data_IF_663260184567
#
_entry.id   IF_663260184567
#
_cell.length_a   1.000
_cell.length_b   1.000
_cell.length_c   1.000
_cell.angle_alpha   90.00
_cell.angle_beta   90.00
_cell.angle_gamma   90.00
#
_symmetry.space_group_name_H-M   'P 1'
#
loop_
_entity.id
_entity.type
_entity.pdbx_description
1 polymer ?
#
# COMPACT_ATOMS: atom_id res chain seq x y z
N UNK A 1 26.59 0.33 -35.28
CA UNK A 1 25.98 2.00 -35.07
C UNK A 1 25.62 1.84 -33.34
N UNK A 2 27.12 2.10 -33.00
CA UNK A 2 27.52 1.71 -31.18
C UNK A 2 26.80 3.14 -30.75
N UNK A 3 25.34 3.09 -30.48
CA UNK A 3 24.73 4.04 -28.85
C UNK A 3 25.66 4.63 -28.16
N UNK A 4 26.82 5.62 -28.29
CA UNK A 4 26.37 6.47 -27.06
C UNK A 4 25.81 6.44 -25.86
N UNK A 5 26.18 5.73 -24.63
CA UNK A 5 25.05 6.31 -23.66
C UNK A 5 25.80 7.73 -23.05
N UNK A 6 25.00 8.49 -24.03
CA UNK A 6 25.25 9.63 -23.04
C UNK A 6 25.01 9.80 -21.48
N UNK A 7 26.57 10.30 -20.93
CA UNK A 7 26.25 10.49 -19.31
C UNK A 7 25.45 10.72 -18.82
N UNK A 8 24.60 10.54 -17.44
CA UNK A 8 23.58 10.83 -17.12
C UNK A 8 24.19 12.18 -16.16
N UNK A 9 23.05 13.15 -16.47
CA UNK A 9 23.68 14.92 -16.13
C UNK A 9 24.11 14.59 -15.09
N UNK A 10 24.73 14.77 -13.76
CA UNK A 10 25.25 14.90 -12.78
C UNK A 10 24.98 16.46 -11.72
N UNK A 11 24.55 17.11 -10.42
CA UNK A 11 24.52 18.01 -10.05
C UNK A 11 25.53 18.66 -10.23
N UNK A 12 26.70 18.50 -10.55
CA UNK A 12 27.88 19.25 -10.82
C UNK A 12 27.57 19.69 -12.49
N UNK A 13 27.45 19.27 -13.39
CA UNK A 13 27.15 19.61 -14.54
C UNK A 13 25.70 20.49 -14.78
N UNK A 14 24.22 20.24 -14.05
CA UNK A 14 23.84 21.45 -13.38
C UNK A 14 24.01 22.68 -12.97
N UNK A 15 25.37 22.28 -12.01
CA UNK A 15 26.12 24.19 -11.34
C UNK A 15 26.79 24.79 -12.68
N UNK A 16 27.16 23.80 -13.66
CA UNK A 16 28.60 24.71 -14.43
C UNK A 16 27.62 25.38 -15.64
N UNK A 17 26.24 24.79 -15.70
CA UNK A 17 25.67 25.49 -16.94
C UNK A 17 24.49 26.22 -16.31
N UNK A 18 24.35 26.53 -14.95
CA UNK A 18 23.56 27.21 -14.66
C UNK A 18 24.38 28.80 -13.90
N UNK A 19 25.82 28.57 -14.03
CA UNK A 19 26.87 29.28 -13.61
C UNK A 19 26.61 29.68 -12.18
N UNK A 20 26.27 28.75 -11.27
CA UNK A 20 26.59 28.66 -9.79
C UNK A 20 27.02 27.24 -9.07
N UNK A 21 27.02 26.83 -7.77
CA UNK A 21 27.83 26.43 -7.16
C UNK A 21 26.84 25.31 -7.11
N UNK A 22 27.18 23.66 -7.01
CA UNK A 22 26.39 22.65 -6.57
C UNK A 22 25.93 22.71 -5.65
N UNK A 23 26.58 23.25 -4.22
CA UNK A 23 25.34 23.72 -3.22
C UNK A 23 24.20 24.48 -3.38
N UNK A 24 24.28 25.49 -4.49
CA UNK A 24 23.14 26.07 -4.72
C UNK A 24 21.92 25.70 -5.43
N UNK A 25 22.50 24.28 -6.25
CA UNK A 25 21.65 23.73 -7.21
C UNK A 25 20.94 22.90 -6.21
N UNK A 26 21.89 22.17 -5.15
CA UNK A 26 20.69 21.55 -4.31
C UNK A 26 19.84 22.22 -3.23
N UNK A 27 20.19 23.99 -2.62
CA UNK A 27 19.60 24.63 -2.41
C UNK A 27 18.32 24.67 -2.51
N UNK A 28 18.86 25.04 -4.32
CA UNK A 28 17.08 25.19 -5.23
C UNK A 28 16.23 23.86 -5.27
N UNK A 29 16.63 22.82 -5.19
CA UNK A 29 16.57 21.93 -5.43
C UNK A 29 15.17 21.34 -4.08
N UNK A 30 15.93 22.00 -2.95
CA UNK A 30 15.71 21.46 -1.09
C UNK A 30 14.88 22.36 -0.69
N UNK A 31 15.30 23.61 -1.18
CA UNK A 31 15.07 24.87 -0.43
C UNK A 31 14.73 26.25 -1.20
N UNK A 32 13.72 25.58 -2.38
CA UNK A 32 13.95 26.59 -3.37
C UNK A 32 12.92 27.89 -2.85
N UNK A 33 12.35 28.20 -1.64
CA UNK A 33 11.80 29.48 -1.14
C UNK A 33 12.98 30.10 -0.45
N UNK A 34 14.52 29.37 -0.39
CA UNK A 34 15.57 30.22 0.54
C UNK A 34 16.84 30.68 -0.51
N UNK A 35 16.46 30.55 -2.26
CA UNK A 35 16.80 31.08 -3.26
C UNK A 35 16.27 32.34 -3.85
N UNK A 36 17.19 32.61 -4.21
CA UNK A 36 16.97 34.73 -4.99
C UNK A 36 15.90 33.72 -5.93
N UNK A 37 14.57 34.47 -7.05
CA UNK A 37 13.73 34.11 -8.04
C UNK A 37 15.24 33.99 -9.11
N UNK A 38 15.19 34.89 -9.40
CA UNK A 38 16.37 34.59 -10.65
C UNK A 38 17.27 33.00 -10.82
N UNK A 39 18.00 32.95 -9.68
CA UNK A 39 19.30 32.06 -9.80
C UNK A 39 18.19 30.91 -9.62
N UNK A 40 17.22 30.73 -8.67
CA UNK A 40 15.60 29.32 -9.10
C UNK A 40 15.69 28.98 -10.36
N UNK A 41 15.41 30.37 -10.97
CA UNK A 41 14.93 30.08 -12.92
C UNK A 41 16.01 29.68 -13.76
N UNK A 42 17.49 30.43 -13.34
CA UNK A 42 18.23 29.63 -13.94
C UNK A 42 18.78 27.96 -13.57
N UNK A 43 18.70 27.90 -12.78
CA UNK A 43 19.43 25.98 -12.37
C UNK A 43 17.89 25.82 -13.06
N UNK A 44 16.69 25.90 -12.57
CA UNK A 44 15.21 24.91 -13.13
C UNK A 44 15.33 24.78 -14.47
N UNK A 45 15.78 25.62 -15.05
CA UNK A 45 15.94 26.06 -16.78
C UNK A 45 17.47 24.75 -17.04
N UNK A 46 18.26 25.09 -16.40
CA UNK A 46 19.75 23.81 -16.64
C UNK A 46 18.93 22.70 -16.08
N UNK A 47 18.41 22.33 -15.23
CA UNK A 47 17.76 20.76 -15.15
C UNK A 47 16.78 20.34 -16.20
N UNK A 48 16.05 21.07 -16.82
CA UNK A 48 15.52 20.82 -17.81
C UNK A 48 15.94 20.15 -19.24
N UNK A 49 16.81 21.58 -19.47
CA UNK A 49 17.69 20.98 -20.91
C UNK A 49 18.35 20.28 -20.76
N UNK A 50 19.54 19.49 -19.53
CA UNK A 50 20.26 18.53 -19.15
C UNK A 50 19.43 17.37 -19.39
N UNK A 51 18.32 17.47 -18.82
CA UNK A 51 17.54 16.06 -18.68
C UNK A 51 17.83 15.38 -17.03
N UNK A 52 18.58 16.95 -16.10
CA UNK A 52 18.85 16.32 -14.83
C UNK A 52 17.37 15.54 -13.89
N UNK A 53 17.40 14.60 -13.56
CA UNK A 53 16.95 13.89 -12.54
C UNK A 53 17.35 13.89 -10.97
N UNK A 54 16.98 14.44 -9.93
CA UNK A 54 17.46 14.37 -9.03
C UNK A 54 17.76 13.36 -8.16
N UNK A 55 18.57 12.30 -8.05
CA UNK A 55 18.46 11.20 -7.00
C UNK A 55 18.11 11.86 -5.41
N UNK A 56 16.44 10.78 -5.78
CA UNK A 56 16.07 10.03 -4.12
C UNK A 56 16.43 9.99 -3.33
N UNK A 57 17.13 8.96 -3.17
CA UNK A 57 18.38 8.25 -2.65
C UNK A 57 19.09 9.20 -1.98
N UNK A 58 19.93 10.18 -2.22
CA UNK A 58 20.59 11.01 -1.60
C UNK A 58 19.79 12.20 -0.89
N UNK A 59 18.61 12.17 -1.66
CA UNK A 59 17.68 13.59 -0.67
C UNK A 59 16.91 12.90 0.66
N UNK A 60 16.76 11.48 0.27
CA UNK A 60 16.37 10.76 1.56
C UNK A 60 17.24 10.46 2.79
N UNK A 61 18.38 10.24 2.29
CA UNK A 61 19.72 10.41 3.41
C UNK A 61 19.38 11.49 4.28
N UNK A 62 19.41 12.99 3.25
CA UNK A 62 19.19 14.29 4.22
C UNK A 62 17.93 14.25 4.72
N UNK A 63 16.74 14.04 4.71
CA UNK A 63 15.56 14.51 4.99
C UNK A 63 15.02 13.24 6.27
N UNK A 64 15.93 12.37 6.15
CA UNK A 64 15.06 10.61 6.51
C UNK A 64 13.91 10.41 5.96
N UNK A 65 13.50 10.69 5.16
CA UNK A 65 11.89 10.40 4.49
C UNK A 65 12.01 10.34 3.11
N UNK A 66 11.61 9.11 2.64
CA UNK A 66 11.92 8.00 0.66
C UNK A 66 10.31 9.32 0.51
N UNK A 67 9.41 9.69 0.87
CA UNK A 67 8.29 9.62 0.47
C UNK A 67 8.14 9.07 -0.27
N UNK A 68 7.90 7.57 0.30
CA UNK A 68 7.49 6.20 -0.30
C UNK A 68 7.04 5.46 0.45
N UNK A 69 5.78 4.74 -0.18
CA UNK A 69 4.84 3.79 1.22
C UNK A 69 4.52 2.72 0.00
N UNK A 70 4.16 1.83 0.68
CA UNK A 70 3.81 0.57 0.08
C UNK A 70 2.40 -0.11 0.19
N UNK A 71 2.26 -0.54 -0.48
CA UNK A 71 0.74 -1.70 -0.17
C UNK A 71 1.13 -2.74 -0.81
N UNK A 72 0.95 -3.82 0.15
CA UNK A 72 0.71 -5.08 0.05
C UNK A 72 -0.22 -5.79 0.31
N UNK A 73 -0.95 -6.36 -1.17
CA UNK A 73 -2.20 -6.99 -1.02
C UNK A 73 -2.21 -8.57 -0.86
N UNK A 74 -3.24 -9.35 -0.90
CA UNK A 74 -2.90 -10.60 -0.96
C UNK A 74 -3.39 -11.22 -2.59
N UNK A 75 -4.27 -10.56 -2.89
CA UNK A 75 -4.39 -11.13 -3.64
C UNK A 75 -4.99 -9.85 -5.48
N UNK A 76 -4.03 -9.57 -6.28
CA UNK A 76 -3.73 -8.36 -6.99
C UNK A 76 -5.42 -8.55 -8.21
N UNK A 77 -6.12 -9.70 -8.44
CA UNK A 77 -6.48 -10.33 -9.33
C UNK A 77 -7.95 -10.49 -8.80
N UNK A 78 -8.08 -10.04 -7.25
CA UNK A 78 -9.34 -9.63 -6.42
C UNK A 78 -9.67 -8.03 -7.06
N UNK A 79 -10.78 -7.70 -7.88
CA UNK A 79 -11.29 -6.72 -7.79
C UNK A 79 -11.16 -5.13 -6.44
N UNK A 80 -11.54 -5.96 -5.72
CA UNK A 80 -11.38 -5.35 -4.29
C UNK A 80 -10.12 -4.66 -4.19
N UNK A 81 -9.28 -5.40 -3.75
CA UNK A 81 -8.14 -4.82 -3.97
C UNK A 81 -7.49 -3.80 -5.09
N UNK A 82 -8.20 -3.57 -6.01
CA UNK A 82 -7.45 -3.10 -7.18
C UNK A 82 -8.08 -1.61 -6.85
N UNK A 83 -9.43 -1.86 -5.82
CA UNK A 83 -10.39 -0.59 -5.68
C UNK A 83 -8.72 0.44 -4.58
N UNK A 84 -9.07 -0.76 -3.13
CA UNK A 84 -8.12 -0.26 -2.62
C UNK A 84 -6.86 0.23 -3.22
N UNK A 85 -5.84 -0.25 -3.74
CA UNK A 85 -5.26 0.13 -4.66
C UNK A 85 -5.10 1.52 -5.14
N UNK A 86 -6.38 1.63 -5.61
CA UNK A 86 -6.58 3.22 -6.48
C UNK A 86 -7.10 3.96 -5.55
N UNK A 87 -7.61 4.11 -4.42
CA UNK A 87 -7.73 4.48 -3.22
C UNK A 87 -6.56 5.13 -2.63
N UNK A 88 -5.50 4.45 -2.34
CA UNK A 88 -4.59 4.31 -1.94
C UNK A 88 -3.18 5.15 -2.79
N UNK A 89 -3.23 5.17 -3.92
CA UNK A 89 -2.65 5.58 -4.91
C UNK A 89 -3.15 7.40 -4.91
N UNK A 90 -4.46 7.72 -4.88
CA UNK A 90 -5.15 9.31 -5.02
C UNK A 90 -4.98 9.42 -3.61
N UNK A 91 -4.74 9.49 -2.35
CA UNK A 91 -4.09 9.94 -1.96
C UNK A 91 -2.73 10.24 -1.56
N UNK A 92 -1.91 8.81 -1.82
CA UNK A 92 -1.18 9.34 -1.75
C UNK A 92 0.34 10.42 -2.39
N UNK A 93 -0.64 10.40 -3.70
CA UNK A 93 -0.13 11.19 -4.83
C UNK A 93 -0.40 13.02 -4.34
N UNK A 94 -1.77 13.13 -3.46
CA UNK A 94 -2.62 14.04 -3.49
C UNK A 94 -1.21 14.98 -2.06
N UNK A 95 -0.45 13.94 -1.16
CA UNK A 95 0.21 14.03 -0.23
C UNK A 95 1.61 13.93 -0.75
N UNK A 96 2.17 14.00 -1.80
CA UNK A 96 3.76 13.82 -2.11
C UNK A 96 4.12 12.50 -1.43
N UNK A 97 3.78 11.27 -1.69
CA UNK A 97 3.90 10.22 -1.58
C UNK A 97 3.94 9.29 -2.88
N UNK A 98 4.80 8.54 -3.49
CA UNK A 98 5.33 7.30 -4.44
C UNK A 98 4.53 5.95 -3.65
N UNK A 99 3.37 5.26 -4.23
CA UNK A 99 3.13 3.77 -3.68
C UNK A 99 4.04 3.04 -4.92
N UNK A 100 4.53 1.88 -3.92
CA UNK A 100 4.98 0.64 -4.63
C UNK A 100 4.01 -0.39 -3.85
N UNK A 101 3.75 -1.01 -4.65
CA UNK A 101 2.79 -2.39 -5.38
C UNK A 101 3.65 -3.58 -4.93
N UNK A 102 3.15 -4.51 -4.03
CA UNK A 102 3.51 -5.32 -3.81
C UNK A 102 2.04 -6.84 -3.86
N UNK A 103 2.05 -7.93 -4.04
CA UNK A 103 0.78 -9.15 -3.92
C UNK A 103 1.50 -10.10 -3.69
N UNK A 104 1.07 -10.52 -2.47
CA UNK A 104 1.69 -12.22 -1.53
C UNK A 104 0.60 -12.80 -2.05
N UNK A 105 0.03 -13.36 -2.91
CA UNK A 105 -0.65 -14.23 -3.64
C UNK A 105 -1.17 -15.16 -2.42
N UNK A 106 -1.58 -14.93 -1.30
CA UNK A 106 -1.85 -15.64 -0.26
C UNK A 106 -1.04 -16.09 0.37
N UNK A 107 0.47 -16.03 -0.18
CA UNK A 107 1.68 -16.70 0.31
C UNK A 107 2.21 -16.21 1.42
N UNK A 108 2.66 -16.75 2.64
CA UNK A 108 3.34 -16.03 3.67
C UNK A 108 4.36 -15.85 3.49
N UNK A 109 5.56 -16.60 2.91
CA UNK A 109 6.64 -16.50 2.01
C UNK A 109 6.88 -15.32 1.15
N UNK A 110 6.08 -15.25 -0.12
CA UNK A 110 6.19 -14.24 -0.86
C UNK A 110 5.81 -12.95 0.58
N UNK A 111 5.00 -12.63 1.32
CA UNK A 111 4.75 -11.31 2.21
C UNK A 111 6.05 -11.19 2.71
N UNK A 112 6.90 -12.58 2.99
CA UNK A 112 7.89 -12.18 4.04
C UNK A 112 9.38 -11.65 3.26
N UNK A 113 9.15 -12.11 1.75
CA UNK A 113 10.78 -11.62 1.05
C UNK A 113 9.71 -9.77 0.54
N UNK A 114 8.39 -9.68 0.53
CA UNK A 114 8.29 -7.74 0.13
C UNK A 114 8.25 -7.44 1.49
N UNK A 115 8.59 -7.71 2.40
CA UNK A 115 8.43 -6.59 3.81
C UNK A 115 9.53 -6.76 4.03
N UNK A 116 10.71 -7.62 3.89
CA UNK A 116 11.84 -7.94 3.68
C UNK A 116 12.92 -6.88 2.51
N UNK A 117 12.46 -6.75 1.60
CA UNK A 117 13.06 -6.06 0.58
C UNK A 117 12.22 -4.15 0.62
N UNK A 118 11.01 -4.18 1.17
CA UNK A 118 10.70 -2.42 1.39
C UNK A 118 11.34 -2.51 2.54
N UNK A 119 11.72 -3.17 3.77
CA UNK A 119 12.34 -2.39 4.81
C UNK A 119 13.84 -1.57 4.67
N UNK A 120 14.65 -3.24 3.61
CA UNK A 120 15.62 -2.52 2.95
C UNK A 120 15.71 -0.91 2.03
N UNK A 121 14.85 -0.90 1.39
CA UNK A 121 14.60 0.50 0.73
C UNK A 121 14.14 1.67 1.51
N UNK A 122 14.12 1.40 2.57
CA UNK A 122 13.25 2.17 3.69
C UNK A 122 12.13 2.95 3.04
N UNK A 123 11.32 2.47 3.18
CA UNK A 123 9.71 3.22 2.84
C UNK A 123 9.52 3.65 3.92
N UNK A 124 8.83 4.99 3.97
CA UNK A 124 8.19 5.33 5.31
C UNK A 124 7.11 5.19 5.91
N UNK A 125 6.42 4.00 5.26
CA UNK A 125 5.29 2.91 5.74
C UNK A 125 4.77 2.17 4.64
N UNK A 126 3.90 1.18 5.43
CA UNK A 126 3.22 -0.02 4.69
C UNK A 126 1.88 -0.04 4.77
N UNK A 127 1.00 -0.58 4.02
CA UNK A 127 -0.50 -0.73 4.25
C UNK A 127 -0.48 -2.19 3.75
N UNK A 128 -1.16 -3.26 4.89
CA UNK A 128 -0.90 -4.71 4.46
C UNK A 128 -2.16 -5.27 4.34
N UNK A 129 -2.47 -5.88 3.32
CA UNK A 129 -3.68 -7.23 3.42
C UNK A 129 -3.05 -8.67 4.30
N UNK A 130 -2.91 -8.72 4.89
CA UNK A 130 -2.00 -9.67 5.48
C UNK A 130 -2.62 -11.26 4.95
N UNK A 131 -1.37 -11.96 4.58
CA UNK A 131 -1.55 -13.42 4.13
C UNK A 131 -2.44 -14.35 4.85
N UNK A 132 -2.78 -14.53 6.13
CA UNK A 132 -2.92 -15.09 7.25
C UNK A 132 -2.67 -14.77 8.43
N UNK A 133 -2.88 -15.68 9.35
CA UNK A 133 -2.23 -15.58 11.16
C UNK A 133 -0.62 -15.74 10.72
N UNK A 134 0.03 -16.72 10.09
CA UNK A 134 1.58 -17.22 9.89
C UNK A 134 2.20 -15.56 9.70
N UNK A 135 1.38 -14.08 9.77
CA UNK A 135 2.14 -13.15 8.99
C UNK A 135 2.49 -12.12 10.20
N UNK A 136 1.96 -12.74 11.43
CA UNK A 136 1.93 -12.49 12.91
C UNK A 136 3.89 -12.23 12.92
N UNK A 137 4.95 -13.15 12.79
CA UNK A 137 6.12 -12.85 12.64
C UNK A 137 6.80 -11.72 12.00
N UNK A 138 6.10 -11.36 10.65
CA UNK A 138 6.60 -10.51 10.09
C UNK A 138 6.39 -8.71 10.40
N UNK A 139 4.99 -8.78 10.84
CA UNK A 139 4.28 -7.60 11.64
C UNK A 139 5.21 -7.34 12.98
N UNK A 140 5.90 -8.47 13.31
CA UNK A 140 6.87 -7.85 14.60
C UNK A 140 8.26 -7.46 14.16
N UNK A 141 8.34 -7.81 12.87
CA UNK A 141 9.69 -7.26 12.43
C UNK A 141 9.59 -5.78 11.78
N UNK A 142 8.51 -5.11 11.36
CA UNK A 142 7.75 -4.19 11.14
C UNK A 142 8.02 -3.46 12.51
N UNK A 143 7.56 -3.85 13.60
CA UNK A 143 6.95 -3.34 14.97
C UNK A 143 8.82 -3.02 15.52
N UNK A 144 9.78 -4.50 15.41
CA UNK A 144 11.23 -3.99 15.89
C UNK A 144 12.04 -3.00 14.91
N UNK A 145 11.98 -2.67 13.95
CA UNK A 145 11.94 -1.60 12.89
C UNK A 145 11.54 -0.64 12.98
N UNK A 146 10.63 -0.35 13.95
CA UNK A 146 10.21 1.51 13.62
C UNK A 146 9.52 1.64 12.65
N UNK A 147 8.92 0.54 11.84
CA UNK A 147 7.97 1.08 10.48
C UNK A 147 6.63 1.11 10.44
N UNK A 148 6.27 2.30 10.00
CA UNK A 148 4.74 2.74 10.78
C UNK A 148 4.25 1.47 9.34
N UNK A 149 2.75 0.91 10.06
CA UNK A 149 2.07 0.46 9.26
C UNK A 149 0.85 0.30 9.06
N UNK A 150 -0.42 -0.03 8.92
CA UNK A 150 -1.43 -0.08 9.08
C UNK A 150 -2.15 -1.63 8.12
N UNK A 151 -2.89 -2.34 9.52
CA UNK A 151 -3.48 -3.56 8.67
C UNK A 151 -5.13 -2.96 7.72
N UNK A 152 -5.44 -3.20 6.35
CA UNK A 152 -5.69 -3.47 5.60
C UNK A 152 -6.91 -5.06 5.42
N UNK A 153 -8.30 -4.92 5.21
CA UNK A 153 -9.05 -6.16 5.04
C UNK A 153 -9.02 -7.41 6.20
N UNK A 154 -8.78 -6.99 6.75
CA UNK A 154 -7.59 -7.94 8.36
C UNK A 154 -7.12 -7.56 8.69
N UNK A 155 -7.82 -8.06 10.33
CA UNK A 155 -6.67 -7.84 11.65
C UNK A 155 -6.12 -9.10 12.08
N UNK A 156 -4.46 -8.98 12.68
CA UNK A 156 -4.58 -10.11 13.31
C UNK A 156 -4.24 -10.16 14.64
N UNK A 157 -5.01 -10.74 15.47
CA UNK A 157 -5.00 -10.98 16.76
C UNK A 157 -3.89 -10.55 17.49
N UNK A 158 -3.98 -9.83 18.60
CA UNK A 158 -2.83 -9.69 19.02
C UNK A 158 -0.93 -8.74 18.58
N UNK A 159 -1.81 -8.19 17.31
CA UNK A 159 -0.57 -7.09 16.97
C UNK A 159 -1.34 -6.22 17.05
N UNK A 160 -0.28 -5.00 17.69
CA UNK A 160 -1.19 -3.84 18.10
C UNK A 160 -0.72 -2.56 16.80
N UNK A 161 -1.75 -2.71 15.75
CA UNK A 161 -1.45 -1.58 14.83
C UNK A 161 -3.13 -1.27 14.25
N UNK A 162 -3.16 0.05 13.64
CA UNK A 162 -4.40 0.52 13.46
C UNK A 162 -4.76 -0.64 12.22
N UNK A 163 -6.25 -0.48 11.76
CA UNK A 163 -6.67 -1.44 11.04
C UNK A 163 -7.90 -0.58 10.46
N UNK A 164 -7.85 -1.25 9.11
CA UNK A 164 -8.84 -0.97 7.87
C UNK A 164 -9.49 -1.76 7.91
N UNK A 165 -10.41 -1.71 8.30
CA UNK A 165 -11.23 -3.39 7.55
C UNK A 165 -13.34 -2.85 7.57
N UNK A 166 -14.16 -3.82 6.64
CA UNK A 166 -15.15 -3.75 6.26
C UNK A 166 -15.71 -4.34 7.15
N UNK A 167 -17.32 -4.08 7.12
CA UNK A 167 -18.09 -4.80 8.19
C UNK A 167 -18.76 -5.74 7.52
N UNK A 168 -17.78 -7.00 7.38
CA UNK A 168 -18.41 -8.27 6.99
C UNK A 168 -19.42 -9.14 7.34
N UNK A 169 -19.25 -8.98 8.55
CA UNK A 169 -20.52 -9.65 9.17
C UNK A 169 -21.55 -9.11 9.36
N UNK A 170 -21.87 -7.46 9.04
CA UNK A 170 -23.21 -6.81 8.72
C UNK A 170 -23.41 -6.87 7.33
N UNK A 171 -22.55 -6.82 6.33
CA UNK A 171 -22.67 -7.14 5.31
C UNK A 171 -23.48 -8.54 4.50
N UNK A 172 -22.90 -9.52 5.58
CA UNK A 172 -23.32 -10.72 4.60
C UNK A 172 -24.74 -10.69 5.97
N UNK A 173 -25.15 -10.59 6.56
CA UNK A 173 -26.57 -10.47 7.42
C UNK A 173 -26.95 -9.90 6.62
N UNK A 174 -26.93 -8.74 6.10
CA UNK A 174 -27.83 -7.56 5.33
C UNK A 174 -28.30 -8.36 3.91
N UNK A 175 -27.12 -9.00 3.23
CA UNK A 175 -27.64 -9.53 2.21
C UNK A 175 -28.54 -10.96 1.80
N UNK A 176 -28.63 -11.52 3.43
CA UNK A 176 -28.57 -12.77 3.68
C UNK A 176 -30.32 -12.20 3.90
N UNK A 177 -30.60 -11.55 4.94
CA UNK A 177 -31.64 -11.08 4.99
C UNK A 177 -32.58 -10.29 4.08
N UNK A 178 -32.28 -9.86 3.07
CA UNK A 178 -32.79 -9.67 1.64
C UNK A 178 -33.44 -10.74 1.10
N UNK A 179 -32.52 -11.64 0.75
CA UNK A 179 -32.68 -13.13 0.25
C UNK A 179 -34.48 -13.64 0.86
N UNK A 180 -33.75 -13.32 2.31
CA UNK A 180 -34.93 -13.99 3.30
C UNK A 180 -36.27 -13.33 3.02
N UNK A 181 -36.41 -11.91 2.98
CA UNK A 181 -37.16 -10.81 2.96
C UNK A 181 -38.24 -10.94 1.62
N UNK A 182 -37.35 -11.46 0.24
CA UNK A 182 -38.26 -11.76 -0.75
C UNK A 182 -38.79 -13.60 -0.85
N UNK A 183 -38.65 -13.93 0.10
CA UNK A 183 -39.38 -15.36 0.87
C UNK A 183 -38.28 -16.74 0.54
N UNK A 184 -37.14 -16.12 -0.07
CA UNK A 184 -36.12 -17.68 -0.25
C UNK A 184 -35.88 -18.17 1.21
N UNK A 185 -35.85 -19.24 1.06
CA UNK A 185 -35.67 -20.33 2.19
C UNK A 185 -34.58 -20.89 1.96
N UNK A 186 -33.97 -21.86 1.03
CA UNK A 186 -32.79 -22.05 0.76
C UNK A 186 -31.88 -21.25 -0.05
N UNK A 187 -30.97 -20.51 0.76
CA UNK A 187 -29.54 -20.07 0.31
C UNK A 187 -28.71 -20.97 0.65
N UNK A 188 -27.59 -20.77 -0.43
CA UNK A 188 -26.13 -20.89 -0.50
C UNK A 188 -25.12 -20.13 0.15
N UNK A 189 -24.30 -20.14 0.65
CA UNK A 189 -23.42 -19.05 1.18
C UNK A 189 -22.25 -19.89 -0.04
N UNK A 190 -21.44 -18.82 -0.99
CA UNK A 190 -20.12 -19.83 -1.63
C UNK A 190 -19.56 -18.57 -0.85
N UNK A 191 -18.06 -19.20 -0.05
CA UNK A 191 -17.71 -18.74 0.90
C UNK A 191 -15.63 -18.46 0.53
N UNK A 192 -14.92 -18.19 0.86
CA UNK A 192 -13.37 -18.13 0.45
C UNK A 192 -12.95 -19.10 1.75
N UNK A 193 -11.93 -19.67 1.90
CA UNK A 193 -10.96 -20.45 3.03
C UNK A 193 -11.51 -20.39 4.31
N UNK A 194 -11.66 -21.09 5.51
CA UNK A 194 -12.16 -21.02 6.48
C UNK A 194 -10.91 -19.93 7.56
N UNK A 195 -9.55 -20.46 6.92
CA UNK A 195 -8.85 -19.57 7.51
C UNK A 195 -8.67 -18.22 7.73
N UNK A 196 -9.73 -17.65 6.50
CA UNK A 196 -9.31 -16.26 5.96
C UNK A 196 -10.08 -15.49 7.59
N UNK A 197 -10.08 -14.75 8.03
CA UNK A 197 -10.92 -14.17 8.98
C UNK A 197 -12.35 -13.62 7.86
N UNK A 198 -12.17 -12.44 6.97
CA UNK A 198 -13.40 -11.87 6.22
C UNK A 198 -14.17 -12.83 6.14
N UNK A 199 -13.48 -14.52 5.37
CA UNK A 199 -14.39 -15.61 5.49
C UNK A 199 -15.78 -15.87 6.51
N UNK A 200 -14.66 -16.05 7.81
CA UNK A 200 -15.30 -16.53 8.31
C UNK A 200 -16.66 -15.47 9.07
N UNK A 201 -16.23 -14.00 9.06
CA UNK A 201 -16.91 -13.10 9.24
C UNK A 201 -18.53 -12.98 8.37
N UNK A 202 -17.78 -13.38 7.32
CA UNK A 202 -19.50 -13.38 6.31
C UNK A 202 -20.19 -14.70 6.45
N UNK A 203 -19.30 -15.89 6.91
CA UNK A 203 -20.12 -17.07 7.74
C UNK A 203 -21.05 -16.66 9.12
N UNK A 204 -20.33 -16.09 9.69
CA UNK A 204 -20.95 -15.55 11.07
C UNK A 204 -22.09 -14.72 11.05
N UNK A 205 -22.12 -14.10 9.74
CA UNK A 205 -23.50 -12.82 9.48
C UNK A 205 -24.51 -13.65 8.59
N UNK A 206 -24.19 -14.50 7.87
CA UNK A 206 -25.09 -16.04 6.85
C UNK A 206 -26.02 -16.66 8.04
N UNK A 207 -25.03 -17.43 9.18
CA UNK A 207 -25.87 -18.21 10.01
C UNK A 207 -26.70 -17.34 11.34
N UNK A 208 -26.35 -16.13 11.74
CA UNK A 208 -27.13 -14.90 12.37
C UNK A 208 -28.64 -14.82 11.87
N UNK A 209 -28.45 -14.80 10.60
CA UNK A 209 -29.71 -13.66 9.80
C UNK A 209 -30.88 -15.22 9.89
N UNK A 210 -29.89 -16.60 9.10
CA UNK A 210 -30.66 -17.46 9.22
C UNK A 210 -31.63 -17.97 10.26
N UNK A 211 -30.34 -18.19 11.73
CA UNK A 211 -30.99 -18.26 12.78
C UNK A 211 -32.48 -17.02 13.56
N UNK A 212 -32.05 -16.04 12.95
CA UNK A 212 -32.95 -14.86 12.95
C UNK A 212 -34.41 -15.84 12.80
N UNK A 213 -34.38 -16.14 11.74
CA UNK A 213 -35.77 -16.32 10.89
C UNK A 213 -36.21 -18.14 11.04
N UNK A 214 -35.62 -18.74 12.14
CA UNK A 214 -35.80 -19.71 12.32
C UNK A 214 -35.32 -20.53 11.45
N UNK A 215 -34.66 -20.62 10.50
CA UNK A 215 -34.28 -21.59 9.45
C UNK A 215 -32.61 -22.51 10.20
N UNK A 216 -32.29 -23.47 9.62
CA UNK A 216 -31.64 -24.12 10.15
C UNK A 216 -30.50 -24.11 9.02
N UNK A 217 -29.56 -24.12 9.90
CA UNK A 217 -28.46 -24.36 8.57
C UNK A 217 -27.94 -25.11 7.92
N UNK A 218 -27.81 -25.63 6.56
CA UNK A 218 -28.08 -26.82 5.87
C UNK A 218 -25.97 -26.69 5.35
N UNK A 219 -25.41 -27.94 5.79
CA UNK A 219 -24.02 -27.78 5.95
C UNK A 219 -23.54 -27.85 4.26
N UNK A 220 -24.55 -28.91 3.56
CA UNK A 220 -23.93 -28.49 2.12
C UNK A 220 -24.53 -27.33 1.27
N UNK A 221 -25.03 -26.64 1.98
CA UNK A 221 -25.45 -24.83 1.51
C UNK A 221 -24.08 -24.68 1.85
N UNK A 222 -23.34 -24.40 2.28
CA UNK A 222 -22.09 -23.72 2.67
C UNK A 222 -20.77 -24.36 1.84
N UNK A 223 -20.18 -23.82 1.10
CA UNK A 223 -19.17 -23.91 0.21
C UNK A 223 -18.04 -23.29 -0.24
#
# INVERSE_FOLDING_TARGET
MTREFSSVATIQDVAEHAGVSAMTVSRVINHPAQVAPATRQRVEQAIQELGFVPNALARSLLRGRTHTIALLVSDISNPFFTQVARGVEDVAQRNGYTVIFGNSDESPEKERQYIQALLSRRIDGLLIAAAGSTSRTMLDLLIRHKNPFVLIDRAIEGVPADTVIGDSVGGARALTEHLLGLGHRRIALINGAPEVPTARDRLSGYLQSLRAHGIEAQQELIV
#
